data_IF_046252499504
#
_entry.id   IF_046252499504
#
_cell.length_a   1.000
_cell.length_b   1.000
_cell.length_c   1.000
_cell.angle_alpha   90.00
_cell.angle_beta   90.00
_cell.angle_gamma   90.00
#
_symmetry.space_group_name_H-M   'P 1'
#
loop_
_entity.id
_entity.type
_entity.pdbx_description
1 polymer ?
#
# COMPACT_ATOMS: atom_id res chain seq x y z
N UNK A 1 10.12 -3.34 59.54
CA UNK A 1 10.54 -4.04 58.12
C UNK A 1 9.49 -5.13 58.24
N UNK A 2 8.64 -5.68 58.99
CA UNK A 2 7.67 -6.56 59.37
C UNK A 2 6.39 -5.95 58.44
N UNK A 3 6.19 -4.57 58.38
CA UNK A 3 5.04 -4.27 57.32
C UNK A 3 5.02 -4.23 56.09
N UNK A 4 6.26 -3.92 55.34
CA UNK A 4 6.82 -3.79 53.98
C UNK A 4 6.33 -6.07 53.30
N UNK A 5 7.49 -6.01 54.00
CA UNK A 5 6.69 -7.61 53.66
C UNK A 5 5.57 -8.09 53.83
N UNK A 6 4.66 -8.04 54.86
CA UNK A 6 3.31 -8.32 54.97
C UNK A 6 2.61 -7.64 53.70
N UNK A 7 2.69 -6.66 53.35
CA UNK A 7 2.20 -5.81 52.10
C UNK A 7 2.53 -6.28 50.91
N UNK A 8 4.14 -6.65 50.55
CA UNK A 8 4.36 -7.31 49.37
C UNK A 8 3.63 -8.54 49.54
N UNK A 9 3.37 -9.13 50.22
CA UNK A 9 2.59 -10.79 50.37
C UNK A 9 1.51 -10.48 50.23
N UNK A 10 0.38 -9.72 50.38
CA UNK A 10 -0.62 -9.42 50.25
C UNK A 10 -1.31 -9.15 48.63
N UNK A 11 0.09 -7.99 48.06
CA UNK A 11 -0.20 -7.96 46.97
C UNK A 11 0.25 -9.40 46.02
N UNK A 12 1.14 -10.35 46.31
CA UNK A 12 1.20 -10.89 45.62
C UNK A 12 -0.01 -12.41 45.48
N UNK A 13 -0.52 -12.23 46.87
CA UNK A 13 -1.41 -13.22 47.22
C UNK A 13 -2.68 -12.89 46.50
N UNK A 14 -2.99 -11.55 46.04
CA UNK A 14 -4.22 -10.40 45.25
C UNK A 14 -3.77 -11.07 43.49
N UNK A 15 -2.77 -10.80 43.52
CA UNK A 15 -2.74 -11.05 42.09
C UNK A 15 -2.94 -12.80 41.11
N UNK A 16 -2.51 -13.32 42.48
CA UNK A 16 -2.53 -14.92 42.47
C UNK A 16 -3.79 -15.17 42.26
N UNK A 17 -4.90 -15.01 43.39
CA UNK A 17 -6.40 -15.05 43.52
C UNK A 17 -6.64 -14.73 42.01
N UNK A 18 -6.95 -13.44 41.26
CA UNK A 18 -6.79 -12.44 40.41
C UNK A 18 -6.63 -13.72 39.22
N UNK A 19 -5.51 -14.26 39.38
CA UNK A 19 -5.30 -14.87 37.92
C UNK A 19 -6.03 -16.50 38.20
N UNK A 20 -5.94 -16.96 38.86
CA UNK A 20 -6.56 -17.92 39.17
C UNK A 20 -8.37 -18.16 38.75
N UNK A 21 -8.90 -17.23 39.45
CA UNK A 21 -10.34 -16.72 38.70
C UNK A 21 -10.56 -16.13 37.68
N UNK A 22 -9.58 -15.64 36.77
CA UNK A 22 -9.72 -14.96 35.32
C UNK A 22 -9.17 -16.10 34.57
N UNK A 23 -8.55 -17.13 34.28
CA UNK A 23 -7.77 -18.24 33.59
C UNK A 23 -9.05 -19.41 33.68
N UNK A 24 -9.44 -19.41 35.08
CA UNK A 24 -10.41 -20.02 35.67
C UNK A 24 -11.90 -20.43 35.19
N UNK A 25 -12.24 -18.96 34.75
CA UNK A 25 -13.65 -18.59 33.78
C UNK A 25 -13.21 -18.75 32.58
N UNK A 26 -12.02 -18.27 32.14
CA UNK A 26 -11.56 -18.40 30.56
C UNK A 26 -11.82 -19.96 30.35
N UNK A 27 -10.88 -20.83 31.39
CA UNK A 27 -11.36 -22.27 31.03
C UNK A 27 -12.27 -22.90 30.67
N UNK A 28 -12.86 -22.95 31.95
CA UNK A 28 -14.26 -23.08 32.00
C UNK A 28 -15.40 -22.36 31.21
N UNK A 29 -15.36 -21.55 30.32
CA UNK A 29 -15.57 -21.30 29.00
C UNK A 29 -15.31 -21.69 27.63
N UNK A 30 -14.31 -21.86 27.31
CA UNK A 30 -13.90 -22.87 25.95
C UNK A 30 -13.74 -24.23 26.31
N UNK A 31 -13.88 -24.86 27.88
CA UNK A 31 -15.05 -26.21 28.18
C UNK A 31 -15.39 -26.47 27.69
N UNK A 32 -16.82 -25.20 27.17
CA UNK A 32 -18.16 -25.75 27.60
C UNK A 32 -18.52 -24.81 26.01
N UNK A 33 -17.13 -24.65 25.17
CA UNK A 33 -17.70 -24.62 23.93
C UNK A 33 -18.00 -23.43 23.68
N UNK A 34 -17.66 -22.11 24.52
CA UNK A 34 -18.23 -20.91 24.51
C UNK A 34 -16.95 -20.01 24.43
N UNK A 35 -17.55 -18.96 22.84
CA UNK A 35 -16.28 -17.92 22.79
C UNK A 35 -15.87 -16.78 23.71
N UNK A 36 -14.74 -17.15 23.30
CA UNK A 36 -14.23 -15.63 24.11
C UNK A 36 -13.53 -14.65 23.64
N UNK A 37 -13.91 -13.29 23.89
CA UNK A 37 -13.41 -11.90 22.87
C UNK A 37 -11.62 -12.04 22.81
N UNK A 38 -10.99 -12.99 23.92
CA UNK A 38 -9.53 -12.30 23.62
C UNK A 38 -8.96 -14.04 23.45
N UNK A 39 -9.53 -15.02 22.86
CA UNK A 39 -9.24 -16.50 23.04
C UNK A 39 -7.43 -16.11 21.88
N UNK A 40 -7.72 -15.47 20.85
CA UNK A 40 -6.69 -15.20 19.83
C UNK A 40 -4.94 -15.08 21.08
N UNK A 41 -5.21 -13.91 22.18
CA UNK A 41 -4.44 -13.80 22.84
C UNK A 41 -3.73 -15.30 23.53
N UNK A 42 -3.90 -16.27 23.72
CA UNK A 42 -3.89 -17.75 24.10
C UNK A 42 -3.19 -18.84 22.50
N UNK A 43 -3.28 -17.78 21.59
CA UNK A 43 -2.96 -19.03 20.60
C UNK A 43 -1.55 -19.51 20.71
N UNK A 44 -0.70 -18.94 21.35
CA UNK A 44 1.26 -19.88 21.47
C UNK A 44 1.14 -20.89 21.91
N UNK A 45 -0.56 -21.07 22.94
CA UNK A 45 -0.75 -22.49 23.91
C UNK A 45 -1.83 -23.37 23.29
N UNK A 46 -2.01 -22.87 22.41
CA UNK A 46 -3.15 -23.66 22.01
C UNK A 46 -2.38 -24.62 20.80
N UNK A 47 -1.11 -23.71 19.90
CA UNK A 47 -1.06 -24.33 18.88
C UNK A 47 1.08 -24.42 19.14
N UNK A 48 1.31 -25.48 18.75
CA UNK A 48 2.69 -25.88 18.77
C UNK A 48 3.34 -25.34 17.77
N UNK A 49 3.36 -25.00 16.58
CA UNK A 49 4.04 -24.11 15.79
C UNK A 49 2.84 -22.81 15.17
N UNK A 50 3.81 -21.69 15.02
CA UNK A 50 2.97 -20.51 14.64
C UNK A 50 3.17 -20.48 13.17
N UNK A 51 2.00 -20.40 12.80
CA UNK A 51 1.52 -20.84 10.96
C UNK A 51 1.81 -19.17 10.66
N UNK A 52 2.13 -18.44 9.17
CA UNK A 52 1.64 -18.22 8.40
C UNK A 52 1.01 -18.16 7.09
N UNK A 53 0.96 -16.86 6.56
CA UNK A 53 0.42 -17.20 4.91
C UNK A 53 1.39 -18.10 3.89
N UNK A 54 2.84 -18.03 4.75
CA UNK A 54 3.54 -18.78 3.59
C UNK A 54 3.03 -20.27 3.38
N UNK A 55 2.53 -20.46 4.71
CA UNK A 55 2.80 -22.23 4.87
C UNK A 55 1.68 -22.47 4.27
N UNK A 56 0.46 -21.60 4.00
CA UNK A 56 -0.34 -22.22 3.22
C UNK A 56 0.13 -22.62 1.32
N UNK A 57 0.47 -21.68 0.89
CA UNK A 57 1.28 -21.39 -0.01
C UNK A 57 1.99 -22.89 -1.10
N UNK A 58 2.03 -23.58 -1.80
CA UNK A 58 2.67 -24.23 -2.53
C UNK A 58 4.11 -24.18 -2.54
N UNK A 59 4.70 -25.56 -2.69
CA UNK A 59 6.04 -25.13 -2.93
C UNK A 59 6.95 -24.58 -4.00
N UNK A 60 5.77 -24.82 -5.23
CA UNK A 60 6.23 -24.13 -6.31
C UNK A 60 6.02 -22.70 -6.13
N UNK A 61 4.99 -22.22 -5.30
CA UNK A 61 4.77 -21.07 -5.77
C UNK A 61 5.79 -20.02 -5.97
N UNK A 62 5.95 -19.30 -6.67
CA UNK A 62 6.80 -17.69 -6.97
C UNK A 62 6.53 -16.76 -5.79
N UNK A 63 7.62 -16.37 -5.23
CA UNK A 63 7.18 -14.99 -4.02
C UNK A 63 8.01 -13.56 -4.86
N UNK A 64 7.06 -12.52 -4.70
CA UNK A 64 7.73 -11.61 -5.12
C UNK A 64 7.53 -10.48 -3.88
N UNK A 65 8.73 -9.94 -3.59
CA UNK A 65 8.63 -8.94 -2.19
C UNK A 65 9.32 -7.83 -3.20
N UNK A 66 8.53 -6.60 -3.38
CA UNK A 66 8.81 -5.32 -3.70
C UNK A 66 8.85 -4.55 -2.09
N UNK A 67 9.76 -3.34 -2.44
CA UNK A 67 10.44 -2.46 -1.31
C UNK A 67 11.21 -3.45 -0.10
N UNK A 68 11.57 -4.20 -0.08
CA UNK A 68 11.79 -5.39 1.26
C UNK A 68 12.42 -4.10 2.47
N UNK A 69 13.40 -3.52 1.81
CA UNK A 69 13.80 -2.33 3.04
C UNK A 69 12.53 -1.69 3.73
N UNK A 70 11.77 -1.10 3.01
CA UNK A 70 10.37 -0.46 3.80
C UNK A 70 9.67 -1.45 4.32
N UNK A 71 9.44 -2.69 3.65
CA UNK A 71 9.09 -3.64 4.70
C UNK A 71 9.51 -4.06 5.99
N UNK A 72 10.47 -4.38 5.73
CA UNK A 72 11.83 -4.37 7.26
C UNK A 72 11.45 -2.86 8.43
N UNK A 73 11.16 -1.55 7.24
CA UNK A 73 11.07 -0.73 8.50
C UNK A 73 9.53 -0.38 9.42
N UNK A 74 8.93 -1.22 8.41
CA UNK A 74 7.32 -1.59 8.86
C UNK A 74 7.08 -2.69 9.91
N UNK A 75 7.74 -4.11 9.78
CA UNK A 75 7.78 -4.59 10.80
C UNK A 75 8.87 -3.95 11.73
N UNK A 76 9.53 -3.35 11.98
CA UNK A 76 10.01 -2.78 12.97
C UNK A 76 8.92 -1.86 13.73
N UNK A 77 8.47 -1.05 12.85
CA UNK A 77 7.73 -0.47 13.61
C UNK A 77 6.36 -1.34 13.88
N UNK A 78 5.65 -1.94 13.69
CA UNK A 78 4.80 -2.87 13.96
C UNK A 78 5.42 -3.67 15.39
N UNK A 79 6.74 -4.12 15.16
CA UNK A 79 6.92 -5.11 16.69
C UNK A 79 7.33 -3.64 17.88
N UNK A 80 7.52 -2.93 17.47
CA UNK A 80 7.29 -1.41 18.52
C UNK A 80 5.76 -1.55 19.16
N UNK A 81 4.67 -1.17 18.48
CA UNK A 81 3.63 -1.32 18.45
C UNK A 81 3.38 -2.49 19.32
N UNK A 82 3.56 -3.53 18.92
CA UNK A 82 3.21 -5.05 19.46
C UNK A 82 3.92 -4.96 21.28
N UNK A 83 5.25 -4.73 21.21
CA UNK A 83 5.85 -4.27 22.70
C UNK A 83 5.06 -3.37 23.49
N UNK A 84 4.79 -2.11 22.96
CA UNK A 84 4.27 -1.61 23.83
C UNK A 84 3.00 -1.86 24.38
N UNK A 85 1.84 -2.43 23.74
CA UNK A 85 0.60 -3.02 23.55
C UNK A 85 1.02 -4.52 24.36
N UNK A 86 1.67 -5.10 24.40
CA UNK A 86 1.91 -5.93 25.60
C UNK A 86 2.37 -5.63 26.51
N UNK A 87 3.28 -4.92 27.09
CA UNK A 87 3.33 -4.51 28.08
C UNK A 87 2.20 -4.04 28.92
N UNK A 88 1.30 -3.09 28.39
CA UNK A 88 0.03 -2.58 29.18
C UNK A 88 -0.62 -4.11 29.00
N UNK A 89 -0.91 -5.06 28.45
CA UNK A 89 -1.24 -6.21 28.99
C UNK A 89 -1.09 -7.09 29.49
N UNK A 90 0.50 -7.24 29.75
CA UNK A 90 1.43 -7.83 31.33
C UNK A 90 0.90 -7.18 32.14
N UNK A 91 0.85 -5.93 32.43
CA UNK A 91 0.03 -5.02 33.75
C UNK A 91 -1.05 -5.09 33.79
N UNK A 92 -1.94 -5.56 32.92
CA UNK A 92 -3.33 -5.87 33.06
C UNK A 92 -3.24 -7.28 33.50
N UNK A 93 -2.68 -8.22 33.45
CA UNK A 93 -2.27 -9.87 33.95
C UNK A 93 -3.77 -10.41 33.21
N UNK A 94 -3.28 -9.78 31.52
CA UNK A 94 -3.85 -11.04 30.46
C UNK A 94 -3.24 -11.54 29.40
N UNK A 95 -1.57 -11.11 29.68
CA UNK A 95 -0.79 -12.35 28.96
C UNK A 95 0.32 -11.85 29.50
N UNK A 96 1.55 -13.21 29.11
CA UNK A 96 2.57 -13.22 29.74
C UNK A 96 3.87 -13.29 28.83
N UNK A 97 4.43 -12.42 30.09
CA UNK A 97 5.92 -12.10 29.09
C UNK A 97 6.85 -13.54 28.11
N UNK A 98 6.59 -14.23 28.42
CA UNK A 98 7.41 -15.18 27.19
C UNK A 98 6.64 -15.45 26.29
N UNK A 99 5.26 -15.26 25.90
CA UNK A 99 4.27 -14.66 25.00
C UNK A 99 5.08 -14.40 23.80
N UNK A 100 4.81 -14.53 22.49
CA UNK A 100 5.28 -13.77 21.32
C UNK A 100 3.94 -13.97 20.21
N UNK A 101 3.96 -12.56 19.62
CA UNK A 101 2.63 -12.48 18.79
C UNK A 101 2.98 -12.37 17.77
N UNK A 102 4.04 -12.19 17.41
CA UNK A 102 4.67 -12.38 16.04
C UNK A 102 5.47 -13.06 15.53
N UNK A 103 5.75 -12.72 13.75
CA UNK A 103 6.67 -13.82 13.78
C UNK A 103 7.77 -12.94 12.71
N UNK A 104 9.26 -13.07 12.92
CA UNK A 104 9.83 -12.21 12.34
C UNK A 104 10.07 -12.62 10.61
N UNK A 105 9.40 -11.77 9.71
CA UNK A 105 9.38 -12.13 8.35
C UNK A 105 10.64 -12.00 7.80
N UNK A 106 11.79 -11.40 7.98
CA UNK A 106 12.92 -11.62 7.70
C UNK A 106 13.49 -13.23 7.63
N UNK A 107 13.46 -13.75 8.92
CA UNK A 107 13.99 -15.18 9.57
C UNK A 107 13.02 -16.28 8.28
N UNK A 108 11.77 -15.97 7.70
CA UNK A 108 10.59 -16.39 7.14
C UNK A 108 11.39 -16.50 5.68
N UNK A 109 11.78 -15.15 4.92
CA UNK A 109 11.90 -15.11 3.90
C UNK A 109 13.27 -16.21 3.81
N UNK A 110 14.13 -16.33 4.50
CA UNK A 110 15.33 -16.97 5.13
C UNK A 110 15.13 -18.36 4.83
N UNK A 111 14.13 -18.82 5.46
CA UNK A 111 13.96 -20.24 5.81
C UNK A 111 13.05 -21.00 4.56
N UNK A 112 12.37 -20.14 3.52
CA UNK A 112 11.22 -20.11 2.60
C UNK A 112 12.10 -21.00 1.49
N UNK A 113 12.08 -22.27 1.38
CA UNK A 113 12.38 -22.93 -0.88
C UNK A 113 12.20 -22.07 -1.58
N UNK A 114 10.88 -21.19 -1.53
CA UNK A 114 10.38 -21.08 -2.66
C UNK A 114 11.03 -20.25 -3.63
N UNK A 115 11.24 -19.91 -4.80
CA UNK A 115 11.86 -19.24 -5.77
C UNK A 115 11.33 -17.56 -5.26
N UNK A 116 12.14 -16.61 -4.78
CA UNK A 116 11.41 -15.39 -4.64
C UNK A 116 12.68 -14.50 -5.78
N UNK A 117 11.73 -13.17 -6.00
CA UNK A 117 12.08 -12.34 -6.36
C UNK A 117 12.06 -11.04 -5.82
N UNK A 118 13.02 -9.69 -5.87
CA UNK A 118 13.00 -9.21 -4.71
C UNK A 118 13.18 -7.83 -6.05
N UNK A 119 12.27 -7.04 -5.54
CA UNK A 119 12.40 -5.77 -6.48
C UNK A 119 12.39 -4.49 -5.42
N UNK A 120 13.56 -3.35 -6.13
CA UNK A 120 14.05 -2.25 -5.45
C UNK A 120 14.53 -1.05 -6.00
N UNK A 121 14.47 -0.05 -5.19
CA UNK A 121 15.05 0.91 -6.32
C UNK A 121 16.70 1.14 -5.70
N UNK A 122 16.90 0.66 -4.81
CA UNK A 122 18.39 0.45 -4.29
C UNK A 122 18.99 -0.91 -3.64
N UNK A 123 20.38 -1.33 -4.04
CA UNK A 123 20.35 -2.19 -3.41
C UNK A 123 20.99 -2.51 -1.74
N UNK A 124 20.25 -1.36 -1.55
CA UNK A 124 20.86 -0.80 0.19
C UNK A 124 19.68 -1.63 0.85
N UNK A 125 20.10 -2.02 2.08
CA UNK A 125 19.06 -2.62 3.44
C UNK A 125 18.51 -3.53 3.01
N UNK A 126 19.39 -4.46 2.33
CA UNK A 126 18.79 -6.25 1.94
C UNK A 126 19.20 -7.27 2.91
N UNK A 127 19.75 -6.47 4.29
CA UNK A 127 20.24 -7.31 5.47
C UNK A 127 20.79 -8.30 5.13
N UNK A 128 20.49 -9.86 5.49
CA UNK A 128 21.89 -10.79 5.59
C UNK A 128 21.37 -11.99 3.92
N UNK A 129 20.64 -11.36 3.04
CA UNK A 129 19.85 -11.98 2.33
C UNK A 129 20.55 -12.74 1.23
N UNK A 130 20.58 -13.71 0.65
CA UNK A 130 21.80 -14.27 -0.57
C UNK A 130 21.28 -14.28 -1.26
N UNK A 131 20.91 -13.50 -2.89
CA UNK A 131 20.61 -13.41 -4.02
C UNK A 131 21.88 -14.46 -5.21
N UNK A 132 21.13 -15.38 -6.06
CA UNK A 132 21.51 -16.37 -6.61
C UNK A 132 22.31 -15.43 -8.20
N UNK A 133 21.17 -14.55 -8.30
CA UNK A 133 21.21 -13.27 -9.42
C UNK A 133 20.53 -11.90 -9.10
N UNK A 134 21.99 -11.22 -9.76
CA UNK A 134 21.09 -9.26 -9.24
C UNK A 134 21.17 -8.95 -10.86
N UNK A 135 19.83 -8.47 -10.86
CA UNK A 135 19.65 -7.51 -12.53
C UNK A 135 19.43 -5.88 -12.29
N UNK A 136 20.03 -5.12 -12.99
CA UNK A 136 20.01 -3.75 -12.66
C UNK A 136 19.45 -3.09 -14.25
N UNK A 137 17.93 -2.79 -13.91
CA UNK A 137 17.60 -2.00 -14.77
C UNK A 137 17.49 -0.22 -15.01
N UNK A 138 18.22 -0.18 -15.81
CA UNK A 138 17.92 1.51 -16.51
C UNK A 138 16.57 1.80 -16.53
N UNK A 139 15.84 2.22 -15.51
CA UNK A 139 14.70 2.52 -15.73
C UNK A 139 14.49 4.39 -16.09
N UNK A 140 13.72 4.54 -16.80
CA UNK A 140 13.12 5.75 -17.24
C UNK A 140 11.17 5.88 -17.06
N UNK A 141 10.86 6.64 -16.48
CA UNK A 141 9.25 7.43 -16.69
C UNK A 141 9.25 7.70 -17.63
N UNK A 142 8.42 7.22 -18.54
CA UNK A 142 7.34 7.43 -19.31
C UNK A 142 7.31 9.37 -19.17
N UNK A 143 7.42 10.22 -20.21
CA UNK A 143 7.19 11.51 -20.14
C UNK A 143 5.54 11.54 -20.73
N UNK A 144 4.45 12.67 -20.52
CA UNK A 144 3.13 12.78 -20.94
C UNK A 144 3.24 13.76 -22.02
N UNK A 145 2.66 13.13 -23.07
CA UNK A 145 2.75 13.63 -24.52
C UNK A 145 1.40 14.83 -24.29
N UNK A 146 0.42 14.83 -23.97
CA UNK A 146 -0.70 15.07 -24.03
C UNK A 146 -2.22 15.43 -24.92
N UNK A 147 -1.82 14.94 -26.13
CA UNK A 147 -2.24 14.69 -27.34
C UNK A 147 -1.37 15.33 -28.29
N UNK A 148 -0.03 16.22 -27.81
CA UNK A 148 1.16 17.08 -28.94
C UNK A 148 1.59 15.38 -29.89
N UNK A 149 0.89 15.02 -30.73
CA UNK A 149 1.66 14.37 -31.76
C UNK A 149 2.61 14.67 -32.73
N UNK A 150 3.07 15.96 -32.83
CA UNK A 150 4.48 16.37 -33.63
C UNK A 150 5.57 15.94 -32.14
N UNK A 151 5.35 16.67 -30.70
CA UNK A 151 6.14 15.85 -29.49
C UNK A 151 6.67 14.23 -29.27
N UNK A 152 4.83 13.56 -29.77
CA UNK A 152 5.57 12.00 -29.69
C UNK A 152 6.14 11.37 -30.91
N UNK A 153 5.80 11.66 -32.37
CA UNK A 153 6.24 11.66 -33.50
C UNK A 153 7.80 12.08 -33.08
N UNK A 154 8.67 13.05 -32.23
CA UNK A 154 9.86 13.71 -31.72
C UNK A 154 10.39 12.55 -31.46
N UNK A 155 9.95 11.99 -30.33
CA UNK A 155 10.19 11.01 -29.49
C UNK A 155 10.75 9.61 -30.14
N UNK A 156 9.47 9.30 -31.20
CA UNK A 156 9.81 7.88 -31.57
C UNK A 156 10.65 7.85 -33.26
N UNK A 157 10.83 9.07 -33.71
CA UNK A 157 11.86 8.84 -34.33
C UNK A 157 13.49 9.40 -33.56
N UNK A 158 13.62 9.65 -32.32
CA UNK A 158 14.91 9.42 -31.31
C UNK A 158 15.06 7.87 -30.85
N UNK A 159 13.88 7.23 -30.40
CA UNK A 159 13.90 5.80 -30.66
C UNK A 159 13.93 4.98 -31.17
N UNK A 160 13.47 5.18 -32.61
CA UNK A 160 13.92 4.45 -33.96
C UNK A 160 15.51 4.33 -34.59
N UNK A 161 16.20 5.78 -33.77
CA UNK A 161 17.62 5.92 -34.65
C UNK A 161 18.22 5.54 -33.23
N UNK A 162 17.89 4.67 -32.43
CA UNK A 162 18.81 4.49 -31.09
C UNK A 162 18.08 2.73 -31.47
N UNK A 163 17.35 2.11 -32.18
CA UNK A 163 17.12 1.01 -32.54
C UNK A 163 16.18 0.37 -31.20
N UNK A 164 15.38 1.13 -30.51
CA UNK A 164 14.18 0.47 -29.67
C UNK A 164 13.40 0.15 -30.22
N UNK A 165 12.86 -1.02 -29.62
CA UNK A 165 11.49 -1.53 -29.66
C UNK A 165 10.19 -0.77 -29.06
N UNK A 166 9.88 -0.04 -29.52
CA UNK A 166 8.90 0.62 -28.85
C UNK A 166 6.99 -0.07 -28.85
N UNK A 167 6.63 -0.35 -27.68
CA UNK A 167 5.43 -1.26 -27.53
C UNK A 167 4.60 -0.08 -27.00
N UNK A 168 2.95 0.06 -27.68
CA UNK A 168 2.45 0.93 -27.66
C UNK A 168 0.90 0.10 -26.96
N UNK A 169 0.69 0.45 -25.72
CA UNK A 169 -0.73 -0.34 -25.30
C UNK A 169 -1.31 0.32 -25.02
N UNK A 170 -2.70 -0.65 -25.55
CA UNK A 170 -3.93 -0.09 -26.05
C UNK A 170 -4.95 -1.17 -25.20
N UNK A 171 -5.96 -0.26 -24.58
CA UNK A 171 -6.38 -1.45 -23.70
C UNK A 171 -7.75 -2.58 -24.59
N UNK A 172 -8.39 -2.41 -25.52
CA UNK A 172 -9.26 -2.81 -26.53
C UNK A 172 -8.73 -2.48 -28.53
N UNK A 173 -9.59 -3.86 -29.26
CA UNK A 173 -9.24 -3.59 -30.15
C UNK A 173 -9.59 -2.25 -30.84
N UNK A 174 -11.21 -2.18 -30.81
CA UNK A 174 -11.66 -1.12 -31.44
C UNK A 174 -10.47 0.14 -31.07
N UNK A 175 -9.88 0.87 -29.79
CA UNK A 175 -8.89 1.60 -29.68
C UNK A 175 -7.43 1.68 -30.87
N UNK A 176 -7.39 0.29 -30.91
CA UNK A 176 -6.15 0.04 -31.77
C UNK A 176 -6.04 0.57 -32.68
N UNK A 177 -7.21 0.46 -33.50
CA UNK A 177 -7.26 0.87 -34.88
C UNK A 177 -7.29 2.03 -35.11
N UNK A 178 -7.98 2.85 -33.92
CA UNK A 178 -7.76 4.49 -33.53
C UNK A 178 -6.61 5.44 -33.60
N UNK A 179 -5.53 4.46 -32.44
CA UNK A 179 -4.12 4.79 -32.52
C UNK A 179 -3.70 4.24 -33.35
N UNK A 180 -3.72 3.40 -34.21
CA UNK A 180 -3.38 2.99 -36.05
C UNK A 180 -3.67 3.93 -37.02
N UNK A 181 -5.10 4.89 -36.98
CA UNK A 181 -4.93 6.02 -37.97
C UNK A 181 -4.60 7.28 -37.53
N UNK A 182 -4.35 7.56 -36.51
CA UNK A 182 -3.76 8.60 -35.93
C UNK A 182 -1.95 8.48 -35.89
N UNK A 183 -1.86 7.51 -36.00
CA UNK A 183 -0.33 7.06 -36.13
C UNK A 183 0.39 7.53 -37.94
N UNK A 184 -0.73 6.81 -38.24
CA UNK A 184 -0.58 7.05 -40.04
C UNK A 184 -1.13 8.22 -40.20
N UNK A 185 -1.94 9.11 -40.17
CA UNK A 185 -1.89 10.44 -40.42
C UNK A 185 -0.71 11.82 -39.36
N UNK A 186 0.12 11.12 -38.26
CA UNK A 186 1.46 11.71 -38.04
C UNK A 186 2.29 11.57 -38.55
N UNK A 187 2.64 10.27 -39.82
CA UNK A 187 3.90 9.47 -40.31
C UNK A 187 4.31 8.54 -39.33
N UNK A 188 3.65 8.10 -37.99
CA UNK A 188 4.56 7.31 -36.79
C UNK A 188 4.26 6.08 -37.67
N UNK A 189 5.28 5.23 -38.73
CA UNK A 189 5.56 3.87 -39.19
C UNK A 189 5.16 2.97 -37.67
N UNK A 190 3.89 2.31 -37.55
CA UNK A 190 3.55 1.63 -36.68
C UNK A 190 3.11 -0.07 -37.30
N UNK A 191 2.91 -0.88 -36.59
CA UNK A 191 2.40 -2.30 -36.96
C UNK A 191 1.53 -2.56 -35.41
N UNK A 192 0.70 -3.31 -35.98
CA UNK A 192 -0.22 -4.14 -34.90
C UNK A 192 0.44 -5.54 -34.60
N UNK A 193 0.68 -6.04 -33.64
CA UNK A 193 1.41 -7.30 -32.85
C UNK A 193 0.39 -7.86 -31.89
N UNK A 194 0.88 -9.04 -31.48
CA UNK A 194 0.52 -9.63 -30.10
C UNK A 194 1.51 -9.36 -29.27
N UNK A 195 1.51 -9.33 -28.11
CA UNK A 195 2.57 -9.45 -26.76
C UNK A 195 3.48 -10.68 -27.25
N UNK A 196 3.33 -11.78 -26.92
CA UNK A 196 3.86 -12.97 -27.63
C UNK A 196 5.02 -12.83 -28.60
N UNK A 197 4.66 -12.05 -29.79
CA UNK A 197 5.46 -11.91 -31.28
C UNK A 197 5.52 -10.55 -31.37
N UNK A 198 6.38 -10.18 -30.66
CA UNK A 198 7.29 -8.77 -30.54
C UNK A 198 8.15 -8.82 -31.60
N UNK A 199 8.07 -7.59 -32.55
CA UNK A 199 9.28 -7.05 -33.47
C UNK A 199 10.31 -6.34 -32.98
N UNK A 200 11.42 -6.71 -33.04
CA UNK A 200 12.85 -5.88 -32.61
C UNK A 200 12.90 -4.54 -33.32
N UNK A 201 13.04 -3.28 -32.57
CA UNK A 201 13.16 -2.18 -33.32
C UNK A 201 11.92 -1.39 -34.33
N UNK A 202 10.68 -2.42 -34.04
CA UNK A 202 9.70 -1.60 -34.46
C UNK A 202 8.97 -0.61 -33.49
N UNK A 203 8.00 0.12 -34.21
CA UNK A 203 7.18 0.62 -33.15
C UNK A 203 5.77 -0.21 -33.30
N UNK A 204 4.82 -1.03 -32.07
CA UNK A 204 4.03 -2.02 -32.20
C UNK A 204 2.85 -1.07 -31.04
N UNK A 205 1.32 -1.51 -31.71
CA UNK A 205 0.64 -1.58 -31.09
C UNK A 205 -0.09 -2.79 -30.78
N UNK A 206 -0.25 -2.67 -29.48
CA UNK A 206 -0.09 -4.15 -29.13
C UNK A 206 -1.96 -3.85 -27.80
N UNK A 207 -2.70 -4.93 -27.89
CA UNK A 207 -3.80 -4.87 -26.87
C UNK A 207 -3.14 -5.49 -25.45
N UNK A 208 -3.27 -4.44 -24.46
CA UNK A 208 -2.95 -4.71 -23.01
C UNK A 208 -3.33 -3.54 -22.21
N UNK A 209 -2.68 -3.41 -21.08
CA UNK A 209 -3.05 -2.56 -20.21
C UNK A 209 -1.99 -2.25 -19.15
N UNK A 210 -1.11 -1.17 -19.13
CA UNK A 210 0.10 -0.97 -17.72
C UNK A 210 -0.62 0.36 -17.54
N UNK A 211 -0.19 0.10 -16.17
CA UNK A 211 -0.30 0.87 -15.34
C UNK A 211 0.33 2.87 -15.67
N UNK A 212 1.15 2.40 -16.03
CA UNK A 212 2.35 3.67 -16.41
C UNK A 212 3.34 3.04 -17.64
N UNK A 213 3.61 3.90 -18.58
CA UNK A 213 4.67 3.71 -19.53
C UNK A 213 6.18 3.32 -18.98
N UNK A 214 7.34 3.32 -19.57
CA UNK A 214 8.62 3.21 -19.19
C UNK A 214 9.70 3.25 -20.06
N UNK A 215 11.09 3.49 -19.90
CA UNK A 215 11.95 3.41 -20.97
C UNK A 215 13.24 3.10 -19.95
N UNK A 216 13.50 1.67 -20.97
CA UNK A 216 14.64 0.69 -20.60
C UNK A 216 15.98 0.80 -21.69
N UNK A 217 16.43 1.54 -21.76
CA UNK A 217 17.32 2.09 -22.41
C UNK A 217 18.47 0.65 -23.03
N UNK A 218 18.88 -0.44 -22.03
CA UNK A 218 19.90 -1.02 -21.78
C UNK A 218 19.78 -2.31 -22.65
N UNK A 219 17.93 -2.21 -22.38
CA UNK A 219 17.45 -3.36 -23.53
C UNK A 219 16.49 -3.20 -24.51
N UNK A 220 16.62 -1.97 -24.83
CA UNK A 220 16.09 -1.31 -26.28
C UNK A 220 14.52 -1.36 -26.08
N UNK A 221 14.29 -0.96 -25.02
CA UNK A 221 12.56 -1.20 -25.12
C UNK A 221 11.84 0.09 -24.32
N UNK A 222 10.74 0.37 -25.27
CA UNK A 222 10.09 1.52 -24.69
C UNK A 222 8.60 0.94 -24.52
N UNK A 223 8.15 1.43 -23.42
CA UNK A 223 6.48 0.82 -23.41
C UNK A 223 5.85 2.47 -23.03
N UNK A 224 4.53 2.22 -23.91
CA UNK A 224 3.99 3.32 -23.76
C UNK A 224 2.66 3.00 -23.67
N UNK A 225 1.42 3.85 -23.08
CA UNK A 225 0.30 3.71 -22.45
C UNK A 225 -0.27 4.59 -23.17
N UNK A 226 -1.65 4.08 -23.81
CA UNK A 226 -2.76 5.35 -24.30
C UNK A 226 -3.08 6.66 -23.30
N UNK A 227 -2.80 6.73 -22.07
CA UNK A 227 -2.53 7.42 -21.37
C UNK A 227 -1.80 8.15 -21.49
N UNK A 228 -0.11 8.18 -21.08
CA UNK A 228 0.73 9.32 -21.96
C UNK A 228 0.69 10.26 -23.34
N UNK A 229 0.14 9.02 -24.06
CA UNK A 229 -0.52 10.08 -25.62
C UNK A 229 -1.33 10.77 -25.08
N UNK A 230 -2.68 10.43 -24.44
CA UNK A 230 -3.64 11.16 -24.65
C UNK A 230 -4.17 11.96 -23.77
N UNK A 231 -3.53 11.87 -22.66
CA UNK A 231 -3.92 12.07 -21.36
C UNK A 231 -5.38 12.10 -21.04
N UNK A 232 -5.74 10.84 -21.27
CA UNK A 232 -7.19 10.32 -21.07
C UNK A 232 -6.25 10.07 -19.33
N UNK A 233 -7.67 11.40 -17.97
CA UNK A 233 -8.23 10.99 -16.88
C UNK A 233 -9.01 9.31 -16.90
N UNK A 234 -8.57 8.10 -16.98
CA UNK A 234 -9.59 7.22 -16.68
C UNK A 234 -10.07 7.51 -15.22
N UNK A 235 -11.55 7.72 -15.32
CA UNK A 235 -11.98 7.97 -14.18
C UNK A 235 -11.62 6.88 -13.49
N UNK A 236 -10.99 6.06 -12.37
CA UNK A 236 -11.41 4.82 -12.04
C UNK A 236 -12.45 4.89 -11.58
N UNK A 237 -12.88 3.73 -12.31
CA UNK A 237 -14.45 3.53 -11.77
C UNK A 237 -14.25 2.74 -10.27
N UNK A 238 -14.42 3.90 -9.15
CA UNK A 238 -14.45 3.65 -7.80
C UNK A 238 -15.53 2.99 -7.88
N UNK A 239 -15.17 1.50 -7.28
CA UNK A 239 -15.88 0.47 -7.10
C UNK A 239 -16.88 1.22 -6.08
N UNK A 240 -18.29 1.32 -6.79
CA UNK A 240 -19.19 1.64 -5.69
C UNK A 240 -19.58 0.69 -4.68
N UNK A 241 -18.37 1.57 -3.61
CA UNK A 241 -19.02 0.64 -2.12
C UNK A 241 -20.17 1.80 -1.78
N UNK A 242 -21.24 1.12 -2.10
CA UNK A 242 -22.82 1.76 -1.47
C UNK A 242 -22.31 2.07 0.07
N UNK A 243 -21.98 3.15 0.09
CA UNK A 243 -22.27 4.18 1.11
C UNK A 243 -23.23 4.66 1.39
N UNK A 244 -24.26 4.15 2.02
CA UNK A 244 -25.54 4.36 1.95
C UNK A 244 -25.59 5.89 2.74
N UNK A 245 -26.56 6.79 1.93
CA UNK A 245 -26.26 8.01 2.91
C UNK A 245 -25.93 8.94 3.18
N UNK A 246 -24.47 9.07 2.45
CA UNK A 246 -23.60 10.40 2.50
C UNK A 246 -23.69 10.90 1.15
N UNK A 247 -24.56 12.38 1.28
CA UNK A 247 -24.40 12.90 -0.24
C UNK A 247 -22.76 13.79 -0.08
N UNK A 248 -22.14 13.49 -1.21
CA UNK A 248 -21.03 14.29 -1.82
C UNK A 248 -20.90 15.58 -1.65
N UNK A 249 -20.52 16.44 -1.14
CA UNK A 249 -20.59 17.81 -1.04
C UNK A 249 -20.18 18.27 -2.58
N UNK A 250 -20.75 19.30 -3.48
CA UNK A 250 -20.84 19.32 -4.64
C UNK A 250 -19.88 21.05 -4.68
N UNK A 251 -20.16 21.87 -3.62
CA UNK A 251 -19.64 22.71 -3.24
C UNK A 251 -19.41 23.41 -1.88
N UNK A 252 -18.65 24.18 -1.38
CA UNK A 252 -18.54 24.19 -0.28
C UNK A 252 -19.23 25.65 0.58
N UNK A 253 -20.26 25.73 -0.37
CA UNK A 253 -20.89 26.37 -0.40
C UNK A 253 -22.70 25.49 0.47
N UNK A 254 -22.50 24.69 0.21
CA UNK A 254 -23.42 23.65 1.07
C UNK A 254 -23.35 23.31 2.43
N UNK A 255 -22.39 23.62 2.51
CA UNK A 255 -21.71 23.78 4.41
C UNK A 255 -21.93 24.42 5.02
N UNK A 256 -23.20 24.34 6.49
CA UNK A 256 -23.31 25.31 7.75
C UNK A 256 -21.86 24.56 8.85
N UNK A 257 -21.87 25.93 9.21
CA UNK A 257 -20.90 26.17 10.61
C UNK A 257 -21.71 24.97 11.47
N UNK A 258 -21.05 24.03 11.80
CA UNK A 258 -21.71 22.81 13.13
C UNK A 258 -21.72 21.16 11.98
N UNK A 259 -22.22 21.52 10.92
CA UNK A 259 -21.96 20.12 10.20
C UNK A 259 -20.57 19.35 10.26
N UNK A 260 -21.15 18.09 10.60
CA UNK A 260 -19.80 16.83 10.75
C UNK A 260 -19.89 16.53 9.13
N UNK A 261 -18.32 16.30 8.41
CA UNK A 261 -18.26 16.33 7.49
C UNK A 261 -17.01 14.69 7.58
N UNK A 262 -16.76 14.28 6.59
CA UNK A 262 -16.15 13.04 6.46
C UNK A 262 -14.88 13.27 5.76
N UNK A 263 -13.65 13.34 6.06
CA UNK A 263 -12.43 13.80 5.02
C UNK A 263 -12.21 12.65 4.77
N UNK A 264 -11.33 12.30 3.30
CA UNK A 264 -11.08 10.95 3.06
C UNK A 264 -9.87 10.55 3.71
N UNK A 265 -9.29 11.63 4.27
CA UNK A 265 -7.90 11.00 4.66
C UNK A 265 -7.77 11.08 6.61
N UNK A 266 -8.52 11.98 7.21
CA UNK A 266 -8.66 12.47 8.60
C UNK A 266 -10.01 12.32 9.07
N UNK A 267 -11.05 11.04 8.34
CA UNK A 267 -12.22 10.78 9.15
C UNK A 267 -13.20 11.85 9.59
N UNK A 268 -14.13 11.70 10.22
CA UNK A 268 -14.77 12.55 10.55
C UNK A 268 -14.63 13.90 11.85
N UNK A 269 -15.19 14.81 10.87
CA UNK A 269 -14.50 16.59 11.82
C UNK A 269 -15.62 17.08 11.22
N UNK A 270 -15.89 18.51 12.77
CA UNK A 270 -17.13 19.09 12.62
C UNK A 270 -16.52 20.70 11.64
N UNK A 271 -17.19 21.02 10.48
CA UNK A 271 -17.27 22.44 9.98
C UNK A 271 -17.52 23.20 10.37
N UNK A 272 -16.50 23.99 11.29
CA UNK A 272 -16.22 25.27 12.11
C UNK A 272 -16.40 27.01 11.10
N UNK A 273 -16.03 26.95 9.82
CA UNK A 273 -16.24 27.97 9.19
C UNK A 273 -14.66 27.82 8.17
N UNK A 274 -14.78 29.19 7.45
CA UNK A 274 -13.92 29.56 6.65
C UNK A 274 -13.13 30.67 7.32
N UNK A 275 -11.54 30.59 7.33
CA UNK A 275 -10.80 31.21 7.95
C UNK A 275 -9.22 31.79 6.56
N UNK A 276 -9.16 33.19 6.15
CA UNK A 276 -8.17 33.47 5.62
C UNK A 276 -7.10 33.62 5.97
N UNK A 277 -6.14 31.98 5.63
CA UNK A 277 -4.52 32.63 6.28
C UNK A 277 -3.74 32.84 4.76
N UNK A 278 -3.02 33.75 5.79
CA UNK A 278 -1.38 34.44 4.75
C UNK A 278 -0.44 33.24 4.86
N UNK A 279 -0.16 32.82 3.79
CA UNK A 279 0.93 31.46 3.72
C UNK A 279 1.89 31.93 2.76
N UNK A 280 3.13 32.17 2.99
CA UNK A 280 3.96 32.83 2.12
C UNK A 280 3.80 34.03 1.56
N UNK A 281 3.24 34.80 1.99
CA UNK A 281 2.83 36.44 1.77
C UNK A 281 1.49 36.50 0.54
N UNK A 282 0.70 35.62 0.60
CA UNK A 282 -0.21 35.23 -0.25
C UNK A 282 -1.70 34.51 0.96
N UNK A 283 -2.44 35.50 0.62
CA UNK A 283 -3.77 35.13 1.56
C UNK A 283 -5.07 34.66 0.81
N UNK A 284 -4.92 33.34 1.43
CA UNK A 284 -5.72 32.00 0.60
C UNK A 284 -7.05 31.63 1.61
N UNK A 285 -7.78 31.19 1.52
CA UNK A 285 -9.31 30.86 1.96
C UNK A 285 -9.42 29.19 2.32
N UNK A 286 -9.26 29.03 3.47
CA UNK A 286 -9.53 27.72 4.20
C UNK A 286 -11.08 27.20 4.89
N UNK A 287 -11.15 25.85 4.32
CA UNK A 287 -12.25 25.37 5.08
C UNK A 287 -11.78 24.78 6.49
N UNK A 288 -12.00 25.09 7.66
CA UNK A 288 -11.18 24.92 8.80
C UNK A 288 -12.39 23.91 9.60
N UNK A 289 -11.89 22.45 9.50
CA UNK A 289 -12.06 21.40 10.36
C UNK A 289 -11.97 21.23 11.56
N UNK A 290 -13.14 21.01 12.55
CA UNK A 290 -12.23 20.75 13.90
C UNK A 290 -12.66 19.28 14.33
N UNK A 291 -11.43 18.27 14.93
CA UNK A 291 -11.23 17.05 15.37
C UNK A 291 -11.25 17.08 17.02
N UNK A 292 -11.49 15.72 17.13
CA UNK A 292 -11.63 15.37 18.70
C UNK A 292 -9.94 15.75 19.28
N UNK A 293 -9.95 16.16 20.31
CA UNK A 293 -9.17 17.03 21.23
C UNK A 293 -8.80 18.26 20.86
N UNK A 294 -9.71 19.68 20.10
CA UNK A 294 -9.39 20.24 19.45
C UNK A 294 -8.06 20.88 18.60
N UNK A 295 -7.84 19.59 17.91
CA UNK A 295 -7.19 19.66 16.25
C UNK A 295 -8.00 20.19 15.54
N UNK A 296 -7.02 21.23 14.71
CA UNK A 296 -7.88 21.76 13.50
C UNK A 296 -7.03 20.92 12.22
N UNK A 297 -7.79 21.24 11.17
CA UNK A 297 -7.56 21.03 9.72
C UNK A 297 -7.75 21.70 8.99
N UNK A 298 -6.69 22.93 7.98
CA UNK A 298 -7.34 23.66 6.83
C UNK A 298 -7.09 23.01 5.72
N UNK A 299 -8.26 23.39 5.06
CA UNK A 299 -8.12 22.58 3.45
C UNK A 299 -8.47 24.00 2.69
N UNK A 300 -6.99 24.17 1.74
CA UNK A 300 -7.50 25.33 0.80
C UNK A 300 -8.95 24.56 0.32
N UNK A 301 -9.60 26.60 -0.27
CA UNK A 301 -10.70 26.05 -0.91
C UNK A 301 -10.78 25.80 -2.49
N UNK A 302 -9.43 25.49 -2.54
CA UNK A 302 -9.16 25.76 -4.58
C UNK A 302 -9.07 24.00 -4.71
N UNK A 303 -8.90 23.06 -3.96
CA UNK A 303 -8.58 21.47 -3.44
C UNK A 303 -10.37 20.75 -2.70
#
# INVERSE_FOLDING_TARGET
SSAASDVYKRQDQTETDFLEEYFGQLLSSWEQGIPTENAHYYTDFLYQQKTTLLDYLPENSLLFVDDYSRMMETEREIAREEAEWQTLKIEEMRVFSEQTFGVDFHDQLRKTARNTTFFSLFQKGMGNLRFQEVHNFQYRSMQQFFGQMPLLKAEVDRWQKQNQTVVVFVPTKERIQKVEELFQDFDIPSVVSNWDQLLDGYVQIVQGALQTGFELPKNKLVAITEKEIFHTTTKKRARRQTISNAERLKSYSDLKTGDYVVHANHGIGKYIGMETLEVDGVHQDYMTILYQNDDKLFIPVTQ
#
